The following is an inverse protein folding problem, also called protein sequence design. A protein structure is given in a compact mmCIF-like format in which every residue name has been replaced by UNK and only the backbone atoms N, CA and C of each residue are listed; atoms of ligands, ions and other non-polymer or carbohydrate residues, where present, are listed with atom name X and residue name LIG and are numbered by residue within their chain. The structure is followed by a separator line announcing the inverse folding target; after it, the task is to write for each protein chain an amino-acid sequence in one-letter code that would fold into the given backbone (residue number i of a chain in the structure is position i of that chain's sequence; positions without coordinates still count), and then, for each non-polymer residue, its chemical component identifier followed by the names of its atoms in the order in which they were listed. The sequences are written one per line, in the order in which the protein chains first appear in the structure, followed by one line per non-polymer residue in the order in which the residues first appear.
data_IF_895162274985
#
_entry.id   IF_895162274985
#
_cell.length_a   1.000
_cell.length_b   1.000
_cell.length_c   1.000
_cell.angle_alpha   90.00
_cell.angle_beta   90.00
_cell.angle_gamma   90.00
#
_symmetry.space_group_name_H-M   'P 1'
#
loop_
_entity.id
_entity.type
_entity.pdbx_description
1 polymer ?
#
# COMPACT_ATOMS: atom_id res chain seq x y z
N UNK A 1 0.23 -19.50 -1.53
CA UNK A 1 -0.42 -18.23 -1.05
C UNK A 1 -1.39 -17.31 -1.60
N UNK A 2 -2.50 -16.89 -0.94
CA UNK A 2 -3.31 -16.19 -1.32
C UNK A 2 -2.65 -14.62 -2.09
N UNK A 3 -3.69 -14.35 -3.24
CA UNK A 3 -3.34 -13.04 -3.40
C UNK A 3 -3.45 -11.56 -3.11
N UNK A 4 -4.44 -11.58 -2.24
CA UNK A 4 -4.93 -10.84 -1.77
C UNK A 4 -4.17 -10.70 -0.62
N UNK A 5 -3.95 -11.52 0.35
CA UNK A 5 -3.43 -11.49 1.53
C UNK A 5 -1.81 -11.15 1.52
N UNK A 6 -1.17 -11.97 0.75
CA UNK A 6 0.24 -11.27 -0.12
C UNK A 6 0.38 -9.40 -0.61
N UNK A 7 -0.60 -9.41 -1.56
CA UNK A 7 -0.27 -7.72 -2.15
C UNK A 7 -1.05 -6.93 -0.32
N UNK A 8 -1.57 -7.31 0.24
CA UNK A 8 -2.34 -6.53 1.27
C UNK A 8 -0.93 -6.42 2.14
N UNK A 9 -0.20 -7.58 2.78
CA UNK A 9 0.87 -7.15 3.80
C UNK A 9 2.09 -6.50 2.55
N UNK A 10 2.45 -6.41 1.35
CA UNK A 10 3.00 -5.53 0.63
C UNK A 10 2.56 -3.75 0.89
N UNK A 11 1.39 -3.99 0.69
CA UNK A 11 0.59 -2.33 1.07
C UNK A 11 0.81 -1.65 2.37
N UNK A 12 0.61 -2.89 3.37
CA UNK A 12 0.99 -2.76 4.89
C UNK A 12 2.24 -2.03 5.27
N UNK A 13 3.29 -3.10 4.84
CA UNK A 13 4.26 -2.71 5.33
C UNK A 13 4.90 -1.47 4.84
N UNK A 14 4.60 -1.40 3.30
CA UNK A 14 4.68 0.21 2.57
C UNK A 14 4.70 1.17 3.26
N UNK A 15 3.03 1.51 3.28
CA UNK A 15 2.62 2.44 4.58
C UNK A 15 3.18 2.46 6.01
N UNK A 16 3.09 1.81 6.44
CA UNK A 16 3.70 1.65 8.09
C UNK A 16 5.10 2.28 7.85
N UNK A 17 6.25 1.88 7.05
CA UNK A 17 7.14 2.06 6.33
C UNK A 17 7.52 3.70 6.20
N UNK A 18 6.22 4.13 5.20
CA UNK A 18 6.00 5.60 4.85
C UNK A 18 5.32 6.82 6.00
N UNK A 19 4.89 5.69 6.71
CA UNK A 19 4.41 6.74 7.70
C UNK A 19 5.27 7.09 8.86
N UNK A 20 6.91 5.92 9.00
CA UNK A 20 7.60 6.38 10.09
C UNK A 20 8.61 6.97 9.30
N UNK A 21 8.62 7.54 7.96
CA UNK A 21 9.36 8.07 7.72
C UNK A 21 9.34 9.37 7.19
N UNK A 22 7.77 10.14 6.69
CA UNK A 22 7.03 11.03 6.53
C UNK A 22 7.26 12.56 7.77
N UNK A 23 7.63 13.38 7.03
CA UNK A 23 7.52 14.67 8.19
C UNK A 23 7.20 15.43 7.17
N UNK A 24 6.07 16.41 8.31
CA UNK A 24 5.52 17.49 7.54
C UNK A 24 6.13 18.73 7.74
N UNK A 25 6.94 18.35 8.75
CA UNK A 25 7.96 20.06 8.68
C UNK A 25 9.43 19.98 8.40
N UNK A 26 10.09 21.46 7.86
CA UNK A 26 11.53 20.63 7.86
C UNK A 26 11.21 21.10 6.17
N UNK A 27 13.12 20.86 5.86
CA UNK A 27 12.98 20.83 4.28
C UNK A 27 12.80 18.98 3.88
N UNK A 28 12.34 18.77 2.76
CA UNK A 28 12.41 17.40 2.20
C UNK A 28 13.64 16.93 1.33
N UNK A 29 14.63 16.74 1.55
CA UNK A 29 15.44 16.17 0.90
C UNK A 29 15.30 15.65 -0.83
N UNK A 30 16.03 16.18 -1.80
CA UNK A 30 15.56 15.40 -2.70
C UNK A 30 15.72 14.04 -2.97
N UNK A 31 16.84 13.12 -2.34
CA UNK A 31 16.36 12.07 -2.40
C UNK A 31 15.19 11.19 -1.64
N UNK A 32 14.80 12.03 -0.82
CA UNK A 32 13.42 11.40 -0.31
C UNK A 32 12.42 11.53 -0.89
N UNK A 33 12.47 12.70 -1.38
CA UNK A 33 11.10 12.83 -2.81
C UNK A 33 11.20 11.91 -3.62
N UNK A 34 12.22 11.62 -4.17
CA UNK A 34 12.50 10.72 -5.22
C UNK A 34 12.03 9.04 -4.91
N UNK A 35 12.74 8.68 -3.97
CA UNK A 35 12.37 7.79 -3.11
C UNK A 35 11.12 7.50 -2.68
N UNK A 36 10.44 8.58 -2.12
CA UNK A 36 8.58 8.43 -1.67
C UNK A 36 8.19 8.45 -3.45
N UNK A 37 8.35 9.27 -4.02
CA UNK A 37 7.16 8.90 -4.92
C UNK A 37 7.70 7.30 -5.93
N UNK A 38 8.87 6.82 -6.03
CA UNK A 38 9.02 5.72 -6.79
C UNK A 38 8.32 4.47 -5.84
N UNK A 39 8.05 4.48 -3.95
CA UNK A 39 7.90 3.90 -3.33
C UNK A 39 6.31 3.91 -3.67
N UNK A 40 5.57 4.92 -3.56
CA UNK A 40 4.14 5.59 -4.10
C UNK A 40 3.98 4.69 -5.00
N UNK A 41 4.37 5.19 -6.73
CA UNK A 41 4.19 4.47 -7.45
C UNK A 41 3.98 2.48 -7.90
N UNK A 42 4.78 2.25 -6.79
CA UNK A 42 5.35 0.81 -6.66
C UNK A 42 3.59 0.51 -5.44
N UNK A 43 3.49 0.78 -4.53
CA UNK A 43 1.80 0.72 -3.63
C UNK A 43 0.72 0.83 -4.69
N UNK A 44 0.89 1.54 -5.84
CA UNK A 44 0.03 2.03 -6.45
C UNK A 44 -0.04 1.16 -7.45
N UNK A 45 0.78 0.54 -7.89
CA UNK A 45 0.65 -0.69 -8.84
C UNK A 45 0.43 -2.01 -8.27
N UNK A 46 1.06 -2.19 -6.58
CA UNK A 46 0.10 -3.10 -6.23
C UNK A 46 -1.55 -3.12 -5.55
N UNK A 47 -2.13 -1.61 -5.16
CA UNK A 47 -3.14 -1.99 -5.27
C UNK A 47 -4.51 -2.27 -6.30
N UNK A 48 -3.77 -1.80 -7.95
CA UNK A 48 -4.09 -1.35 -8.48
C UNK A 48 -4.12 -3.37 -9.16
N UNK A 49 -3.09 -4.17 -9.14
CA UNK A 49 -3.50 -5.31 -8.67
C UNK A 49 -4.48 -6.21 -8.56
N UNK A 50 -4.65 -5.45 -7.35
CA UNK A 50 -5.59 -6.00 -6.24
C UNK A 50 -6.93 -5.62 -6.31
N UNK A 51 -6.93 -5.19 -7.67
CA UNK A 51 -8.95 -4.76 -8.41
C UNK A 51 -8.74 -5.78 -9.82
N UNK A 52 -7.41 -6.39 -10.40
CA UNK A 52 -7.75 -7.23 -11.28
C UNK A 52 -7.79 -8.88 -10.96
N UNK A 53 -8.96 -9.38 -12.35
CA UNK A 53 -9.20 -10.53 -11.95
C UNK A 53 -7.87 -11.63 -11.74
N UNK A 54 -8.38 -12.19 -10.79
CA UNK A 54 -6.75 -13.84 -10.63
C UNK A 54 -7.16 -14.13 -11.73
N UNK A 55 -5.41 -14.26 -12.03
CA UNK A 55 -4.91 -14.67 -13.25
C UNK A 55 -3.06 -15.80 -12.94
N UNK A 56 -3.68 -16.85 -12.30
CA UNK A 56 -2.45 -17.15 -11.88
C UNK A 56 -0.79 -16.40 -12.35
N UNK A 57 -0.53 -16.76 -13.54
CA UNK A 57 0.48 -16.35 -14.46
C UNK A 57 0.80 -15.44 -14.26
N UNK A 58 0.19 -14.44 -14.37
CA UNK A 58 -0.15 -12.58 -14.40
C UNK A 58 0.41 -12.62 -13.36
N UNK A 59 -0.45 -12.96 -12.17
CA UNK A 59 -0.36 -12.22 -10.85
C UNK A 59 0.96 -12.75 -10.16
N UNK A 60 1.76 -13.76 -10.88
CA UNK A 60 2.74 -14.32 -10.15
C UNK A 60 3.96 -13.48 -10.46
N UNK A 61 3.96 -13.12 -11.97
CA UNK A 61 4.58 -12.89 -12.65
C UNK A 61 4.61 -11.25 -12.36
N UNK A 62 3.69 -10.64 -11.51
CA UNK A 62 3.45 -9.09 -11.27
C UNK A 62 4.22 -9.18 -9.34
N UNK A 63 3.43 -10.52 -9.09
CA UNK A 63 4.69 -10.33 -7.81
C UNK A 63 6.27 -10.63 -7.57
N UNK A 64 6.51 -11.61 -8.66
CA UNK A 64 8.14 -11.69 -8.97
C UNK A 64 9.13 -9.93 -9.30
N UNK A 65 8.07 -9.31 -10.00
CA UNK A 65 8.76 -8.10 -10.26
C UNK A 65 8.58 -7.03 -9.40
N UNK A 66 7.63 -7.24 -8.35
CA UNK A 66 7.68 -6.35 -7.19
C UNK A 66 8.64 -6.89 -6.39
N UNK A 67 8.77 -8.16 -5.91
CA UNK A 67 10.17 -8.56 -4.84
C UNK A 67 11.63 -8.25 -5.51
N UNK A 68 11.59 -8.21 -7.14
CA UNK A 68 12.89 -7.69 -7.23
C UNK A 68 12.94 -6.03 -7.44
N UNK A 69 11.96 -5.59 -7.57
CA UNK A 69 12.18 -4.17 -7.71
C UNK A 69 12.00 -4.10 -6.08
N UNK A 70 12.40 -4.24 -5.07
CA UNK A 70 12.01 -3.83 -3.50
C UNK A 70 13.67 -4.51 -3.01
N UNK A 71 14.38 -5.42 -3.78
CA UNK A 71 15.60 -6.11 -3.53
C UNK A 71 16.25 -5.15 -3.93
N UNK A 72 16.44 -4.79 -5.51
CA UNK A 72 17.25 -4.05 -5.55
C UNK A 72 17.14 -2.35 -5.44
N UNK A 73 15.92 -2.21 -4.40
CA UNK A 73 16.05 -0.91 -3.92
C UNK A 73 16.71 -0.57 -2.56
N UNK A 74 17.83 0.09 -2.15
CA UNK A 74 18.57 0.16 -1.07
C UNK A 74 17.51 0.76 0.32
N UNK A 75 17.18 1.35 -0.14
CA UNK A 75 15.73 1.96 0.97
C UNK A 75 14.58 0.67 0.93
N UNK A 76 14.49 0.32 0.16
CA UNK A 76 13.11 -0.91 0.43
C UNK A 76 13.53 -1.71 0.90
N UNK A 77 14.51 -2.25 0.87
CA UNK A 77 15.03 -4.10 1.19
C UNK A 77 15.30 -4.18 2.43
N UNK A 78 15.47 -3.26 3.16
CA UNK A 78 15.97 -3.21 4.52
C UNK A 78 14.96 -3.03 5.49
N UNK A 79 13.32 -2.92 4.96
CA UNK A 79 12.49 -2.68 5.44
C UNK A 79 10.82 -3.52 4.91
N UNK A 80 11.82 -4.37 4.27
CA UNK A 80 10.46 -5.81 3.65
C UNK A 80 11.04 -6.75 3.87
N UNK A 81 10.71 -7.32 4.78
CA UNK A 81 11.45 -8.48 5.73
C UNK A 81 10.98 -9.44 4.99
N UNK A 82 11.09 -9.94 3.88
CA UNK A 82 11.12 -11.43 3.01
C UNK A 82 11.85 -12.37 3.69
N UNK A 83 10.60 -13.55 3.58
CA UNK A 83 10.90 -15.21 4.70
C UNK A 83 11.66 -15.54 3.95
N UNK A 84 11.88 -15.59 2.43
CA UNK A 84 12.46 -16.50 1.38
C UNK A 84 12.92 -15.85 0.42
N UNK A 85 14.06 -16.10 -0.15
CA UNK A 85 13.96 -15.89 -1.52
C UNK A 85 13.11 -16.72 -2.80
N UNK A 86 12.87 -16.11 -3.68
CA UNK A 86 12.20 -16.52 -4.92
C UNK A 86 12.98 -16.59 -5.87
N UNK A 87 12.37 -17.88 -6.63
CA UNK A 87 12.90 -18.09 -7.91
C UNK A 87 11.76 -17.72 -8.90
N UNK A 88 12.63 -17.82 -10.14
CA UNK A 88 12.12 -17.58 -11.51
C UNK A 88 11.02 -18.51 -12.01
N UNK A 89 11.18 -19.90 -11.39
CA UNK A 89 9.57 -20.36 -12.24
C UNK A 89 8.76 -20.65 -11.27
N UNK A 90 9.13 -20.80 -9.68
CA UNK A 90 8.02 -20.59 -8.43
C UNK A 90 6.66 -19.74 -8.65
N UNK A 91 5.55 -20.62 -8.70
CA UNK A 91 4.37 -20.23 -8.17
C UNK A 91 4.08 -20.34 -7.03
N UNK A 92 3.94 -18.89 -6.47
CA UNK A 92 3.59 -18.21 -4.89
C UNK A 92 2.17 -18.24 -4.99
N UNK A 93 1.45 -17.28 -6.00
CA UNK A 93 -0.03 -17.26 -5.54
C UNK A 93 -0.64 -18.10 -6.36
N UNK A 94 -1.82 -19.05 -5.29
CA UNK A 94 -2.53 -20.39 -6.20
C UNK A 94 -3.88 -20.21 -6.48
N UNK A 95 -4.30 -18.93 -5.30
CA UNK A 95 -5.57 -18.65 -5.73
C UNK A 95 -6.07 -16.72 -5.08
N UNK A 96 -7.26 -16.76 -5.25
CA UNK A 96 -7.91 -15.33 -4.98
C UNK A 96 -9.10 -15.86 -3.96
N UNK A 97 -9.42 -15.81 -2.97
CA UNK A 97 -10.32 -16.18 -2.27
C UNK A 97 -11.44 -15.15 -2.08
N UNK A 98 -10.97 -14.09 -1.46
CA UNK A 98 -11.71 -12.80 -1.32
C UNK A 98 -11.56 -11.81 -2.80
N UNK A 99 -11.88 -12.13 -3.61
CA UNK A 99 -11.90 -11.24 -5.03
C UNK A 99 -12.61 -10.12 -4.96
N UNK A 100 -12.20 -8.98 -4.76
CA UNK A 100 -13.13 -7.51 -4.59
C UNK A 100 -13.98 -7.21 -3.39
N UNK A 101 -13.67 -8.51 -2.32
CA UNK A 101 -14.38 -8.42 -1.32
C UNK A 101 -14.13 -6.90 -0.62
N UNK A 102 -12.94 -6.08 -0.42
CA UNK A 102 -12.71 -5.14 -0.38
C UNK A 102 -12.39 -3.87 -1.11
N UNK A 103 -13.01 -4.04 -2.16
CA UNK A 103 -12.77 -3.12 -3.47
C UNK A 103 -13.28 -1.31 -2.90
N UNK A 104 -14.12 -0.87 -2.42
CA UNK A 104 -14.24 0.44 -2.22
C UNK A 104 -12.76 0.54 -1.03
N UNK A 105 -11.95 -0.15 -0.21
CA UNK A 105 -10.89 0.26 -0.06
C UNK A 105 -9.73 0.67 -0.26
N UNK A 106 -9.83 -0.27 -1.60
CA UNK A 106 -9.01 -0.39 -2.71
C UNK A 106 -9.21 0.86 -3.36
N UNK A 107 -10.12 0.87 -3.58
CA UNK A 107 -10.46 2.45 -4.41
C UNK A 107 -10.28 3.44 -3.87
N UNK A 108 -9.92 3.68 -2.25
CA UNK A 108 -10.21 4.76 -1.55
C UNK A 108 -8.34 4.42 -1.37
N UNK A 109 -7.74 3.62 -1.45
CA UNK A 109 -6.56 3.10 -1.32
C UNK A 109 -5.67 3.86 -2.94
N UNK A 110 -6.01 3.53 -4.01
CA UNK A 110 -5.86 3.81 -5.22
C UNK A 110 -5.94 5.99 -5.49
N UNK A 111 -7.18 6.05 -4.98
CA UNK A 111 -7.04 7.57 -4.76
C UNK A 111 -6.21 8.39 -4.06
N UNK A 112 -6.28 7.76 -2.82
CA UNK A 112 -5.21 8.60 -1.83
C UNK A 112 -3.76 8.36 -2.39
N UNK A 113 -3.26 7.61 -3.00
CA UNK A 113 -1.91 7.16 -3.92
C UNK A 113 -1.96 8.03 -4.83
N UNK A 114 -2.69 7.81 -5.69
CA UNK A 114 -2.84 9.06 -7.06
C UNK A 114 -2.58 10.39 -6.97
N UNK A 115 -3.54 11.08 -5.31
CA UNK A 115 -3.46 12.38 -5.02
C UNK A 115 -2.12 12.47 -4.15
N UNK A 116 -1.32 11.94 -3.84
CA UNK A 116 0.18 11.89 -3.47
C UNK A 116 1.07 12.24 -4.29
N UNK A 117 0.87 11.63 -5.54
CA UNK A 117 1.65 11.68 -6.76
C UNK A 117 1.44 12.85 -7.54
N UNK A 118 -0.06 13.52 -7.49
CA UNK A 118 -0.62 14.92 -7.78
C UNK A 118 0.47 15.65 -7.39
N UNK A 119 0.17 15.68 -5.51
CA UNK A 119 0.96 16.50 -4.77
C UNK A 119 2.37 17.12 -4.99
N UNK A 120 2.93 15.40 -5.22
CA UNK A 120 4.70 15.31 -5.14
C UNK A 120 4.58 15.93 -6.76
N UNK A 121 4.62 16.06 -7.83
CA UNK A 121 4.40 16.53 -8.98
C UNK A 121 4.42 17.83 -8.71
N UNK A 122 4.05 18.70 -8.19
CA UNK A 122 4.27 20.06 -7.80
C UNK A 122 5.23 20.79 -7.54
N UNK A 123 6.74 19.67 -7.22
CA UNK A 123 8.09 20.06 -6.66
C UNK A 123 8.44 20.83 -5.88
N UNK A 124 8.68 21.96 -5.99
CA UNK A 124 8.78 22.58 -4.85
C UNK A 124 7.28 23.06 -3.64
N UNK A 125 6.55 23.40 -4.53
CA UNK A 125 5.37 23.80 -3.88
C UNK A 125 4.24 22.79 -3.60
N UNK A 126 4.88 21.45 -3.73
CA UNK A 126 4.03 20.43 -2.93
C UNK A 126 3.31 20.85 -1.48
N UNK A 127 2.56 20.13 -0.95
CA UNK A 127 1.97 20.35 0.34
C UNK A 127 2.49 18.94 0.85
N UNK A 128 2.87 19.48 1.97
CA UNK A 128 4.05 17.57 2.88
C UNK A 128 2.80 18.24 3.62
N UNK A 129 1.98 18.86 4.45
CA UNK A 129 1.12 18.28 5.31
C UNK A 129 0.24 17.18 4.73
N UNK A 130 -0.53 17.85 3.58
CA UNK A 130 -1.67 16.73 2.94
C UNK A 130 -0.94 15.48 2.68
N UNK A 131 0.12 15.67 2.27
CA UNK A 131 0.94 14.09 1.58
C UNK A 131 1.19 13.93 2.96
N UNK A 132 1.61 14.07 4.10
CA UNK A 132 1.82 13.48 5.42
C UNK A 132 0.41 12.84 5.79
N UNK A 133 -0.79 13.57 5.83
CA UNK A 133 -2.00 13.26 6.23
C UNK A 133 -2.62 12.13 5.16
N UNK A 134 -2.58 12.06 3.82
CA UNK A 134 -2.71 11.16 3.34
C UNK A 134 -2.42 9.93 3.73
N UNK A 135 -0.63 9.39 3.56
CA UNK A 135 0.33 8.60 4.40
C UNK A 135 -0.34 8.52 5.62
N UNK A 136 -1.01 9.45 6.28
CA UNK A 136 -1.45 8.62 8.16
C UNK A 136 -3.02 8.30 7.89
N UNK A 137 -3.32 8.64 6.98
CA UNK A 137 -4.95 8.29 6.14
C UNK A 137 -5.13 6.57 5.80
N UNK A 138 -3.82 6.44 5.19
CA UNK A 138 -3.46 5.16 4.35
C UNK A 138 -3.46 3.99 5.31
N UNK A 139 -2.19 4.08 6.19
CA UNK A 139 -1.75 3.16 7.07
C UNK A 139 -2.15 2.15 7.61
N UNK A 140 -3.41 2.31 7.95
CA UNK A 140 -4.17 0.83 8.54
C UNK A 140 -5.18 0.25 7.41
N UNK A 141 -5.55 0.71 6.06
CA UNK A 141 -6.42 0.41 4.64
C UNK A 141 -6.14 -0.74 4.49
N UNK A 142 -4.66 -1.49 4.33
CA UNK A 142 -4.59 -2.94 4.20
C UNK A 142 -4.82 -3.73 4.91
N UNK A 143 -5.15 -3.24 6.48
CA UNK A 143 -5.20 -4.04 7.45
C UNK A 143 -6.51 -5.32 7.10
N UNK A 144 -7.07 -4.75 6.30
CA UNK A 144 -8.55 -5.48 6.17
C UNK A 144 -7.95 -7.15 5.36
N UNK A 145 -6.94 -7.07 4.83
CA UNK A 145 -6.22 -8.11 4.02
C UNK A 145 -5.13 -8.65 4.78
N UNK A 146 -4.99 -8.32 6.05
CA UNK A 146 -4.08 -9.29 6.65
C UNK A 146 -4.87 -10.11 7.86
N UNK A 147 -4.06 -11.72 7.32
CA UNK A 147 -5.03 -13.12 8.32
C UNK A 147 -3.77 -13.58 9.18
N UNK A 148 -3.96 -13.99 10.30
CA UNK A 148 -3.10 -14.56 11.24
C UNK A 148 -3.02 -16.21 10.90
N UNK A 149 -2.07 -16.43 10.52
CA UNK A 149 -1.48 -17.78 10.12
C UNK A 149 -1.95 -17.71 8.36
N UNK A 150 -1.49 -17.17 7.43
CA UNK A 150 -1.67 -17.47 6.27
C UNK A 150 -0.32 -17.28 6.02
N UNK A 151 0.04 -18.39 4.95
CA UNK A 151 1.38 -18.38 4.22
C UNK A 151 1.05 -16.76 3.27
N UNK A 152 2.29 -16.12 3.63
CA UNK A 152 2.53 -15.35 2.66
C UNK A 152 4.18 -15.31 2.46
N UNK A 153 4.39 -13.78 2.16
CA UNK A 153 6.05 -13.65 1.77
C UNK A 153 6.64 -12.55 2.67
N UNK A 154 5.62 -12.60 3.78
CA UNK A 154 6.88 -11.68 5.09
C UNK A 154 5.81 -12.39 6.31
N UNK A 155 5.12 -13.02 6.73
CA UNK A 155 4.91 -14.08 7.66
C UNK A 155 4.41 -13.02 8.86
N UNK A 156 3.27 -11.62 8.31
CA UNK A 156 3.53 -10.69 9.33
C UNK A 156 2.61 -11.38 10.87
N UNK A 157 1.98 -12.11 10.58
CA UNK A 157 1.08 -13.15 11.28
C UNK A 157 -0.07 -12.11 12.25
N UNK A 158 -0.27 -11.13 12.09
CA UNK A 158 -1.08 -9.90 12.11
C UNK A 158 -2.50 -10.38 12.00
N UNK A 159 -3.52 -10.05 13.11
CA UNK A 159 -4.77 -10.34 12.62
C UNK A 159 -5.10 -8.85 12.22
N UNK A 160 -5.91 -9.31 10.96
CA UNK A 160 -6.86 -8.41 10.17
C UNK A 160 -8.07 -7.20 10.75
N UNK A 161 -8.48 -6.38 10.62
CA UNK A 161 -9.82 -5.06 11.01
C UNK A 161 -10.39 -5.18 9.69
N UNK A 162 -11.99 -5.26 10.48
CA UNK A 162 -13.04 -5.20 9.40
C UNK A 162 -12.73 -3.83 8.45
N UNK A 163 -13.73 -3.71 7.45
CA UNK A 163 -13.87 -2.55 6.39
C UNK A 163 -14.36 -1.22 7.29
N UNK A 164 -15.20 -1.50 8.55
CA UNK A 164 -15.52 -0.20 9.10
C UNK A 164 -14.16 0.38 10.34
N UNK A 165 -13.65 -0.65 10.77
CA UNK A 165 -12.38 -0.33 11.47
C UNK A 165 -11.59 0.54 10.61
N UNK A 166 -11.22 0.24 9.77
CA UNK A 166 -10.34 0.46 8.65
C UNK A 166 -10.68 2.04 8.11
N UNK A 167 -11.71 1.97 7.90
CA UNK A 167 -12.19 3.48 7.25
C UNK A 167 -12.10 4.10 8.26
N UNK A 168 -12.70 4.34 9.55
CA UNK A 168 -12.81 4.72 10.86
C UNK A 168 -11.29 5.52 11.09
N UNK A 169 -10.37 4.64 11.44
CA UNK A 169 -8.87 4.65 11.39
C UNK A 169 -8.57 5.77 10.55
N UNK A 170 -9.18 5.50 8.96
CA UNK A 170 -8.75 6.56 8.21
C UNK A 170 -9.15 7.71 7.95
N UNK A 171 -10.07 7.93 8.34
CA UNK A 171 -11.19 9.06 8.90
C UNK A 171 -10.28 9.63 9.86
N UNK A 172 -10.12 9.32 11.02
CA UNK A 172 -9.56 9.48 12.23
C UNK A 172 -8.05 10.57 11.76
N UNK A 173 -7.37 10.33 10.69
CA UNK A 173 -6.19 10.67 10.33
C UNK A 173 -6.37 12.12 9.18
N UNK A 174 -7.73 12.30 8.65
CA UNK A 174 -8.33 13.23 7.82
C UNK A 174 -8.70 14.64 8.93
N UNK A 175 -8.25 15.53 8.05
CA UNK A 175 -8.77 17.38 8.37
C UNK A 175 -9.96 17.30 7.64
N UNK A 176 -10.90 18.22 7.98
CA UNK A 176 -12.42 18.35 7.27
C UNK A 176 -12.37 18.66 5.38
N UNK A 177 -11.03 19.45 5.02
CA UNK A 177 -10.90 18.99 3.80
C UNK A 177 -10.96 18.31 3.52
N UNK A 178 -9.94 17.48 3.38
CA UNK A 178 -9.73 15.79 2.97
C UNK A 178 -10.86 14.78 3.68
N UNK A 179 -11.83 14.94 4.19
CA UNK A 179 -12.95 14.54 4.34
C UNK A 179 -14.26 14.81 3.05
N UNK A 180 -14.21 16.02 3.20
CA UNK A 180 -15.29 16.24 1.90
C UNK A 180 -14.33 15.67 0.50
N UNK A 181 -13.46 15.98 0.22
CA UNK A 181 -12.85 15.17 -0.90
C UNK A 181 -12.80 13.42 -0.79
N UNK A 182 -13.29 12.94 0.30
CA UNK A 182 -13.09 11.32 0.26
C UNK A 182 -14.52 10.93 0.50
N UNK A 183 -15.12 12.03 1.05
CA UNK A 183 -16.99 11.85 1.68
C UNK A 183 -17.46 10.30 0.92
N UNK A 184 -17.87 10.41 -0.43
CA UNK A 184 -17.76 9.13 -1.46
C UNK A 184 -17.69 8.07 -0.60
N UNK A 185 -16.51 7.35 -0.26
CA UNK A 185 -15.74 6.29 0.29
C UNK A 185 -16.38 5.98 1.74
N UNK A 186 -17.01 6.94 2.40
CA UNK A 186 -18.01 6.83 3.85
C UNK A 186 -18.91 7.21 4.10
N UNK A 187 -20.14 7.27 3.15
CA UNK A 187 -21.41 7.61 3.39
C UNK A 187 -21.61 6.10 2.64
N UNK A 188 -22.27 5.05 3.52
CA UNK A 188 -23.39 4.11 3.25
C UNK A 188 -24.36 4.44 4.13
#
# INVERSE_FOLDING_TARGET
MEKNAVLGEILYIGFVFEKGRCKSDGIWKYSYIRSLKKHIILLEKVAKCMQTKFQIERDNLFLKKIYYEIEADIVLKSNYPFCKLIEEEEILIKDCQDENQHLEINNLIIKMLEDILVELNKGMRKDKEKITRIIFSLHNLPRVYLKKGIDTLFMLNQNGISSEEALLYSKLSMDENMLSIYEHFFTR
#
